data_IF_201391116422
#
_entry.id   IF_201391116422
#
_cell.length_a   1.000
_cell.length_b   1.000
_cell.length_c   1.000
_cell.angle_alpha   90.00
_cell.angle_beta   90.00
_cell.angle_gamma   90.00
#
_symmetry.space_group_name_H-M   'P 1'
#
loop_
_entity.id
_entity.type
_entity.pdbx_description
1 polymer ?
#
# COMPACT_ATOMS: atom_id res chain seq x y z
N UNK A 1 -5.51 -3.93 -15.38
CA UNK A 1 -5.84 -4.94 -14.33
C UNK A 1 -5.48 -5.00 -12.93
N UNK A 2 -6.26 -5.08 -11.73
CA UNK A 2 -5.57 -5.30 -10.40
C UNK A 2 -5.20 -6.65 -10.20
N UNK A 3 -3.97 -6.81 -10.04
CA UNK A 3 -3.46 -8.43 -9.69
C UNK A 3 -2.68 -8.19 -8.36
N UNK A 4 -2.85 -7.92 -7.08
CA UNK A 4 -2.16 -7.88 -5.97
C UNK A 4 -2.70 -6.61 -5.19
N UNK A 5 -2.18 -6.47 -3.76
CA UNK A 5 -2.75 -5.40 -2.95
C UNK A 5 -1.28 -5.32 -1.77
N UNK A 6 -0.88 -4.27 -1.49
CA UNK A 6 -0.09 -3.75 -0.61
C UNK A 6 -0.64 -2.83 0.91
N UNK A 7 -0.48 -3.70 1.97
CA UNK A 7 -1.15 -3.37 3.15
C UNK A 7 0.12 -2.28 3.94
N UNK A 8 -0.10 -0.92 4.45
CA UNK A 8 0.79 -0.29 4.99
C UNK A 8 0.04 -0.28 6.56
N UNK A 9 1.02 -0.73 7.72
CA UNK A 9 0.91 -0.76 9.07
C UNK A 9 1.98 0.98 9.48
N UNK A 10 0.87 1.72 10.27
CA UNK A 10 1.48 2.46 11.00
C UNK A 10 1.72 2.15 12.41
N UNK A 11 3.05 2.12 13.05
CA UNK A 11 3.79 2.21 14.10
C UNK A 11 4.75 2.83 15.06
N UNK A 12 4.32 2.54 15.93
CA UNK A 12 5.16 3.44 16.94
C UNK A 12 6.94 3.04 17.17
N UNK A 13 7.01 2.07 16.97
CA UNK A 13 8.40 1.13 17.11
C UNK A 13 7.98 -0.25 15.56
N UNK A 14 8.22 0.83 14.41
CA UNK A 14 8.24 -0.06 13.36
C UNK A 14 9.26 -1.03 13.14
N UNK A 15 10.45 -0.99 13.39
CA UNK A 15 11.63 -1.93 13.53
C UNK A 15 11.72 -2.84 14.23
N UNK A 16 11.06 -2.74 15.79
CA UNK A 16 10.73 -4.09 16.15
C UNK A 16 9.31 -4.35 15.61
N UNK A 17 8.35 -4.07 15.21
CA UNK A 17 7.50 -4.87 14.14
C UNK A 17 8.13 -5.35 13.02
N UNK A 18 8.67 -4.67 12.27
CA UNK A 18 9.36 -5.88 11.37
C UNK A 18 10.11 -6.50 11.93
N UNK A 19 11.07 -7.00 12.62
CA UNK A 19 11.31 -7.76 13.02
C UNK A 19 10.79 -8.91 13.80
N UNK A 20 10.01 -8.84 14.52
CA UNK A 20 8.51 -10.18 14.18
C UNK A 20 8.11 -10.58 13.16
N UNK A 21 8.18 -9.57 12.20
CA UNK A 21 7.66 -10.30 10.68
C UNK A 21 8.80 -10.88 9.92
N UNK A 22 9.86 -10.83 10.28
CA UNK A 22 10.87 -11.21 9.27
C UNK A 22 11.38 -12.50 11.18
N UNK A 23 11.77 -12.28 12.03
CA UNK A 23 12.42 -13.33 12.77
C UNK A 23 11.73 -14.35 13.32
N UNK A 24 10.24 -13.72 13.70
CA UNK A 24 9.19 -14.86 14.59
C UNK A 24 8.27 -15.04 13.41
N UNK A 25 7.99 -14.26 12.81
CA UNK A 25 6.97 -15.42 11.31
C UNK A 25 7.40 -15.76 10.61
N UNK A 26 8.54 -15.44 10.41
CA UNK A 26 9.64 -15.88 9.15
C UNK A 26 9.59 -15.13 7.77
N UNK A 27 8.84 -14.14 7.68
CA UNK A 27 8.14 -14.01 6.52
C UNK A 27 9.05 -13.06 5.37
N UNK A 28 9.57 -13.33 4.27
CA UNK A 28 10.57 -13.01 3.22
C UNK A 28 10.30 -11.52 3.09
N UNK A 29 11.15 -10.53 3.15
CA UNK A 29 11.02 -9.22 2.66
C UNK A 29 12.17 -8.59 1.96
N UNK A 30 11.92 -7.40 1.25
CA UNK A 30 12.99 -7.02 0.21
C UNK A 30 12.86 -5.45 0.92
N UNK A 31 14.38 -5.15 1.03
CA UNK A 31 14.73 -3.77 1.56
C UNK A 31 14.29 -2.76 0.60
N UNK A 32 13.07 -1.83 0.39
CA UNK A 32 12.90 -0.55 -0.86
C UNK A 32 13.84 0.64 -0.37
N UNK A 33 14.50 0.60 0.54
CA UNK A 33 15.69 1.64 0.61
C UNK A 33 15.80 1.97 2.33
N UNK A 34 16.63 2.13 2.88
CA UNK A 34 16.56 2.48 4.16
C UNK A 34 16.46 1.35 5.29
N UNK A 35 16.39 0.77 5.20
CA UNK A 35 15.77 -0.34 5.96
C UNK A 35 14.26 -0.50 6.15
N UNK A 36 13.49 0.21 4.97
CA UNK A 36 12.13 0.02 4.96
C UNK A 36 11.77 -1.33 4.19
N UNK A 37 11.18 -2.46 4.91
CA UNK A 37 11.01 -3.63 4.75
C UNK A 37 10.08 -4.15 3.91
N UNK A 38 9.39 -4.28 2.98
CA UNK A 38 7.86 -4.83 2.34
C UNK A 38 8.35 -6.52 2.41
N UNK A 39 7.24 -6.74 3.61
CA UNK A 39 7.02 -8.62 3.47
C UNK A 39 6.16 -9.01 2.67
N UNK A 40 5.92 -10.07 1.67
CA UNK A 40 5.88 -10.68 0.86
C UNK A 40 4.46 -11.96 2.07
N UNK A 41 3.30 -11.31 1.69
CA UNK A 41 2.22 -12.45 1.96
C UNK A 41 1.77 -13.01 0.75
N UNK A 42 1.25 -14.28 1.29
CA UNK A 42 0.07 -14.88 0.11
C UNK A 42 -1.00 -14.28 0.03
N UNK A 43 -1.44 -14.01 -1.16
CA UNK A 43 -1.11 -13.38 -2.15
C UNK A 43 -0.73 -11.31 -2.56
N UNK A 44 -0.11 -11.21 -1.49
CA UNK A 44 0.08 -9.61 -0.84
C UNK A 44 1.27 -9.32 -0.25
N UNK A 45 1.27 -8.13 0.19
CA UNK A 45 2.14 -7.57 0.87
C UNK A 45 2.12 -6.65 1.92
N UNK A 46 2.77 -6.82 2.53
CA UNK A 46 2.87 -5.50 3.79
C UNK A 46 3.84 -4.33 3.77
N UNK A 47 3.85 -3.69 4.62
CA UNK A 47 5.08 -2.83 5.07
C UNK A 47 4.46 -2.50 5.91
N UNK A 48 5.95 -2.09 7.03
CA UNK A 48 5.45 -1.36 8.48
C UNK A 48 6.13 0.41 8.51
N UNK A 49 5.03 1.11 8.42
CA UNK A 49 5.83 2.54 8.66
C UNK A 49 5.85 3.00 9.71
N UNK A 50 6.95 4.10 10.61
CA UNK A 50 6.97 4.47 11.42
C UNK A 50 5.73 5.67 11.50
N UNK A 51 4.85 5.30 12.80
CA UNK A 51 4.05 6.30 13.01
C UNK A 51 4.07 7.18 14.84
N UNK A 52 3.86 8.67 15.07
CA UNK A 52 3.55 8.37 16.19
C UNK A 52 2.74 8.04 16.93
N UNK A 53 1.12 7.54 16.06
CA UNK A 53 0.22 7.12 16.33
C UNK A 53 -0.38 5.92 16.00
N UNK A 54 -0.55 4.78 16.54
CA UNK A 54 -0.39 3.50 15.75
C UNK A 54 -2.07 3.29 15.77
N UNK A 55 -1.95 1.96 14.90
CA UNK A 55 -3.46 1.44 14.79
C UNK A 55 -4.21 2.39 13.34
N UNK A 56 -3.51 2.94 12.53
CA UNK A 56 -3.61 3.59 11.16
C UNK A 56 -3.10 1.97 10.46
N UNK A 57 -3.61 2.44 9.07
CA UNK A 57 -3.26 1.20 8.10
C UNK A 57 -3.70 1.93 6.84
N UNK A 58 -2.73 1.69 5.92
CA UNK A 58 -3.80 1.80 4.15
C UNK A 58 -3.92 0.40 3.59
N UNK A 59 -4.42 0.63 2.78
CA UNK A 59 -4.09 -0.44 1.59
C UNK A 59 -4.37 -0.27 0.33
N UNK A 60 -3.27 -0.35 -0.52
CA UNK A 60 -2.86 -0.40 -1.91
C UNK A 60 -3.60 -1.31 -2.87
N UNK A 61 -4.17 -1.53 -3.49
CA UNK A 61 -4.25 -2.19 -4.53
C UNK A 61 -3.17 -2.05 -5.89
N UNK A 62 -2.99 -3.06 -6.18
CA UNK A 62 -1.72 -2.87 -7.35
C UNK A 62 -2.62 -3.08 -8.58
N UNK A 63 -2.06 -2.57 -9.44
CA UNK A 63 -2.08 -2.70 -11.36
C UNK A 63 -1.21 -2.72 -12.31
N UNK A 64 -1.06 -2.59 -13.38
CA UNK A 64 -0.69 -2.91 -14.12
C UNK A 64 -0.73 -1.29 -15.51
N UNK A 65 -1.61 -0.55 -14.76
CA UNK A 65 -2.25 0.63 -15.54
C UNK A 65 -2.88 1.09 -14.63
N UNK A 66 -1.91 2.01 -14.01
CA UNK A 66 -3.03 3.04 -13.72
C UNK A 66 -4.27 4.08 -14.24
N UNK A 67 -3.87 4.25 -15.02
CA UNK A 67 -4.89 5.45 -16.20
C UNK A 67 -6.08 4.61 -16.31
N UNK A 68 -6.03 3.50 -17.19
CA UNK A 68 -6.65 2.58 -17.77
C UNK A 68 -8.15 2.00 -16.31
N UNK A 69 -7.04 2.06 -14.91
CA UNK A 69 -7.68 1.89 -13.90
C UNK A 69 -8.71 2.75 -13.39
N UNK A 70 -8.35 4.17 -13.07
CA UNK A 70 -8.95 5.37 -13.52
C UNK A 70 -10.19 5.59 -14.07
N UNK A 71 -9.92 5.48 -15.34
CA UNK A 71 -10.64 5.82 -15.98
C UNK A 71 -11.80 5.27 -16.08
N UNK A 72 -11.68 3.64 -15.61
CA UNK A 72 -12.85 2.73 -15.43
C UNK A 72 -13.46 2.98 -13.92
N UNK A 73 -12.91 3.12 -13.03
CA UNK A 73 -12.89 3.52 -11.67
C UNK A 73 -14.14 4.63 -12.10
N UNK A 74 -13.87 5.78 -12.72
CA UNK A 74 -14.60 6.73 -12.80
C UNK A 74 -16.00 7.29 -13.81
N UNK A 75 -15.89 5.93 -14.96
CA UNK A 75 -17.09 5.93 -15.13
C UNK A 75 -17.63 4.67 -14.73
N UNK A 76 -17.73 4.57 -13.84
CA UNK A 76 -18.40 3.67 -12.24
C UNK A 76 -18.75 4.97 -11.21
N UNK A 77 -18.27 6.23 -11.18
CA UNK A 77 -19.05 7.06 -10.44
C UNK A 77 -17.70 6.99 -8.88
N UNK A 78 -16.69 6.40 -9.15
CA UNK A 78 -16.00 6.40 -8.15
C UNK A 78 -15.05 7.62 -8.13
N UNK A 79 -14.68 8.56 -7.03
CA UNK A 79 -14.17 9.78 -7.09
C UNK A 79 -12.45 8.88 -6.85
N UNK A 80 -11.76 9.54 -7.90
CA UNK A 80 -10.43 9.61 -7.49
C UNK A 80 -9.63 10.57 -7.58
N UNK A 81 -8.51 10.63 -6.50
CA UNK A 81 -7.56 11.86 -6.49
C UNK A 81 -7.13 11.73 -7.92
N UNK A 82 -6.30 13.17 -8.06
CA UNK A 82 -4.93 13.61 -9.14
C UNK A 82 -4.06 12.71 -8.78
N UNK A 83 -3.53 11.48 -9.98
CA UNK A 83 -2.92 10.78 -10.39
C UNK A 83 -1.03 11.57 -9.20
N UNK A 84 -0.61 10.68 -8.62
CA UNK A 84 0.90 11.29 -8.03
C UNK A 84 2.15 10.41 -8.27
N UNK A 85 3.13 11.59 -9.02
CA UNK A 85 4.14 10.23 -9.43
C UNK A 85 4.72 10.01 -8.10
N UNK A 86 5.59 9.03 -7.34
CA UNK A 86 6.26 8.80 -6.23
C UNK A 86 7.72 8.30 -6.53
N UNK A 87 8.37 8.03 -5.81
CA UNK A 87 9.98 7.17 -6.04
C UNK A 87 9.49 6.07 -6.79
N UNK A 88 8.69 5.48 -5.84
CA UNK A 88 8.39 3.87 -6.19
C UNK A 88 7.32 3.50 -7.33
N UNK A 89 6.68 4.48 -8.03
CA UNK A 89 5.60 4.47 -8.73
C UNK A 89 4.37 5.44 -8.65
N UNK A 90 3.75 5.19 -9.44
CA UNK A 90 2.18 5.92 -9.32
C UNK A 90 0.65 5.76 -8.45
N UNK A 91 0.58 6.91 -8.48
CA UNK A 91 -0.86 6.06 -7.17
C UNK A 91 -1.80 7.65 -7.28
N UNK A 92 -3.00 6.74 -6.95
CA UNK A 92 -4.18 7.43 -7.05
C UNK A 92 -4.74 7.05 -5.40
N UNK A 93 -5.45 7.76 -4.97
CA UNK A 93 -6.69 7.86 -3.78
C UNK A 93 -8.13 7.60 -4.08
N UNK A 94 -9.12 6.60 -3.77
CA UNK A 94 -10.57 7.08 -4.30
C UNK A 94 -10.78 6.87 -2.78
N UNK A 95 -12.10 7.40 -2.71
CA UNK A 95 -13.16 7.16 -1.36
C UNK A 95 -13.77 6.45 -1.28
N UNK A 96 -14.13 6.00 -0.19
CA UNK A 96 -15.32 5.55 0.16
C UNK A 96 -16.61 5.99 0.70
N UNK A 97 -18.11 5.30 0.43
CA UNK A 97 -19.17 5.92 0.66
C UNK A 97 -19.15 6.30 1.86
N UNK A 98 -18.70 5.27 3.00
CA UNK A 98 -18.88 5.64 4.43
C UNK A 98 -17.13 6.42 4.93
N UNK A 99 -16.51 7.41 4.08
CA UNK A 99 -15.84 8.28 4.28
C UNK A 99 -14.23 8.26 4.33
N UNK A 100 -14.47 6.36 3.84
CA UNK A 100 -12.82 5.74 4.30
C UNK A 100 -12.02 6.27 2.81
N UNK A 101 -10.73 5.93 2.77
CA UNK A 101 -10.02 5.82 1.45
C UNK A 101 -9.41 4.77 1.09
N UNK A 102 -9.61 4.53 0.03
CA UNK A 102 -8.06 3.27 -0.68
C UNK A 102 -7.62 3.91 -1.54
N UNK A 103 -6.26 2.97 -1.24
CA UNK A 103 -5.25 3.87 -2.00
C UNK A 103 -4.65 2.71 -3.39
N UNK A 104 -5.13 3.12 -4.37
CA UNK A 104 -4.17 2.60 -5.36
C UNK A 104 -2.69 2.95 -6.12
N UNK A 105 -2.53 1.71 -6.49
CA UNK A 105 -1.26 2.28 -7.10
C UNK A 105 -0.05 1.59 -8.12
N UNK A 106 0.19 2.02 -8.99
CA UNK A 106 0.74 1.30 -9.85
C UNK A 106 2.24 1.33 -9.41
N UNK A 107 2.36 -0.18 -9.67
CA UNK A 107 3.41 -1.43 -9.54
C UNK A 107 4.25 -0.70 -10.37
N UNK A 108 5.10 0.05 -10.60
CA UNK A 108 5.79 0.46 -11.62
C UNK A 108 7.68 -0.42 -11.25
#
# INVERSE_FOLDING_TARGET
MIFGAHMVMYSKDAEADRAVLRDVLGLSSIDAGHGWLIFALPPAEAAIHPAEEPGRSELYLLCDDLKSEVAALEAKGVVCSAIQEQRWGAMTKIALPGGGEEDDEDDA
#
